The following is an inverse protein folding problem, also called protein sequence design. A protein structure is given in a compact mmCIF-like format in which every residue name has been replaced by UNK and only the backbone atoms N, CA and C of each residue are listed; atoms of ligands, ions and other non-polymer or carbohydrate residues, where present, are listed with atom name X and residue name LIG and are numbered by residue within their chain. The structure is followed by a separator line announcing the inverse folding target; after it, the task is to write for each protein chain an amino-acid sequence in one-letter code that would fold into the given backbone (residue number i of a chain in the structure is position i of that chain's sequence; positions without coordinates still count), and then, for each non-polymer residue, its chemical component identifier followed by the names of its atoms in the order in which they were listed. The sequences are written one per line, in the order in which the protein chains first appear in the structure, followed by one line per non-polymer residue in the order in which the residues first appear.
data_IF_926462045338
#
_entry.id   IF_926462045338
#
_cell.length_a   1.000
_cell.length_b   1.000
_cell.length_c   1.000
_cell.angle_alpha   90.00
_cell.angle_beta   90.00
_cell.angle_gamma   90.00
#
_symmetry.space_group_name_H-M   'P 1'
#
loop_
_entity.id
_entity.type
_entity.pdbx_description
1 polymer ?
#
# COMPACT_ATOMS: atom_id res chain seq x y z
N UNK A 1 -45.49 7.66 20.40
CA UNK A 1 -45.15 8.58 20.55
C UNK A 1 -43.59 8.05 21.40
N UNK A 2 -42.84 7.90 20.51
CA UNK A 2 -41.10 7.44 20.97
C UNK A 2 -40.33 8.91 20.49
N UNK A 3 -39.39 9.25 21.50
CA UNK A 3 -38.58 10.76 21.27
C UNK A 3 -37.83 10.50 21.08
N UNK A 4 -36.77 11.25 20.47
CA UNK A 4 -35.85 11.38 19.19
C UNK A 4 -34.02 11.22 20.08
N UNK A 5 -33.28 10.79 19.42
CA UNK A 5 -31.67 11.40 19.59
C UNK A 5 -31.04 11.30 20.56
N UNK A 6 -29.89 10.23 20.56
CA UNK A 6 -28.41 11.35 20.73
C UNK A 6 -27.51 10.67 19.95
N UNK A 7 -26.24 11.19 18.97
CA UNK A 7 -25.64 11.38 18.17
C UNK A 7 -24.20 10.83 19.63
N UNK A 8 -23.67 9.67 19.59
CA UNK A 8 -22.03 10.07 19.30
C UNK A 8 -21.76 8.29 18.77
N UNK A 9 -20.75 8.31 17.50
CA UNK A 9 -19.62 9.00 17.41
C UNK A 9 -18.78 7.49 18.02
N UNK A 10 -18.28 6.64 17.34
CA UNK A 10 -17.17 5.36 17.87
C UNK A 10 -17.19 4.94 16.68
N UNK A 11 -15.85 5.98 15.75
CA UNK A 11 -15.01 5.45 15.07
C UNK A 11 -14.04 3.83 15.33
N UNK A 12 -15.05 2.86 15.22
CA UNK A 12 -14.21 1.54 15.60
C UNK A 12 -14.27 0.72 14.48
N UNK A 13 -13.58 1.27 13.28
CA UNK A 13 -13.06 0.12 11.75
C UNK A 13 -11.94 -0.80 12.60
N UNK A 14 -12.03 -1.59 13.23
CA UNK A 14 -10.78 -2.15 14.09
C UNK A 14 -11.36 -3.20 14.36
N UNK A 15 -11.93 -4.05 13.10
CA UNK A 15 -11.82 -5.77 12.64
C UNK A 15 -11.05 -5.76 11.55
N UNK A 16 -9.56 -6.07 11.36
CA UNK A 16 -9.31 -6.41 10.34
C UNK A 16 -9.30 -8.17 9.90
N UNK A 17 -9.58 -8.36 8.93
CA UNK A 17 -9.82 -9.55 8.27
C UNK A 17 -8.59 -9.91 7.56
N UNK A 18 -7.24 -10.08 7.59
CA UNK A 18 -6.59 -10.41 6.85
C UNK A 18 -6.87 -12.61 7.33
N UNK A 19 -7.71 -12.43 6.47
CA UNK A 19 -8.89 -13.93 5.90
C UNK A 19 -9.25 -13.79 4.38
N UNK A 20 -8.27 -13.53 3.75
CA UNK A 20 -8.49 -14.42 2.30
C UNK A 20 -7.05 -14.96 2.16
N UNK A 21 -7.03 -15.94 1.76
CA UNK A 21 -5.78 -17.02 1.40
C UNK A 21 -4.83 -16.58 0.61
N UNK A 22 -4.66 -15.47 0.09
CA UNK A 22 -3.32 -15.05 -0.66
C UNK A 22 -1.75 -14.96 0.12
N UNK A 23 -1.28 -15.22 -0.92
CA UNK A 23 -0.07 -15.75 -0.30
C UNK A 23 0.40 -14.04 -0.21
N UNK A 24 0.33 -13.29 0.96
CA UNK A 24 0.71 -11.68 1.06
C UNK A 24 2.15 -11.75 0.37
N UNK A 25 2.27 -10.97 -1.49
CA UNK A 25 3.45 -11.12 -1.81
C UNK A 25 4.68 -10.44 -0.99
N UNK A 26 3.93 -9.29 0.16
CA UNK A 26 4.93 -8.64 1.11
C UNK A 26 5.77 -9.41 1.86
N UNK A 27 5.21 -10.81 2.35
CA UNK A 27 5.71 -11.73 2.99
C UNK A 27 6.82 -12.87 2.25
N UNK A 28 6.90 -12.90 0.83
CA UNK A 28 7.77 -12.62 -0.15
C UNK A 28 9.24 -11.69 -0.65
N UNK A 29 8.64 -10.69 -0.19
CA UNK A 29 9.47 -9.37 -0.62
C UNK A 29 10.29 -9.26 0.67
N UNK A 30 11.83 -9.05 0.66
CA UNK A 30 13.17 -9.07 1.77
C UNK A 30 13.96 -8.19 1.27
N UNK A 31 15.09 -7.65 1.91
CA UNK A 31 15.80 -6.31 1.39
C UNK A 31 17.03 -6.24 -0.08
N UNK A 32 16.55 -7.84 -0.13
CA UNK A 32 17.60 -7.76 -1.75
C UNK A 32 16.27 -8.31 -2.24
N UNK A 33 14.97 -8.00 -2.78
CA UNK A 33 14.05 -8.24 -3.84
C UNK A 33 14.71 -7.19 -5.30
N UNK A 34 14.48 -8.38 -6.04
CA UNK A 34 15.10 -6.96 -7.35
C UNK A 34 13.77 -6.11 -7.22
N UNK A 35 14.16 -5.38 -8.31
CA UNK A 35 13.40 -3.98 -8.72
C UNK A 35 11.85 -4.28 -9.39
N UNK A 36 12.15 -5.75 -10.23
CA UNK A 36 11.05 -6.29 -11.01
C UNK A 36 9.73 -6.75 -10.07
N UNK A 37 10.08 -7.53 -8.86
CA UNK A 37 9.04 -8.13 -7.82
C UNK A 37 8.81 -7.09 -7.26
N UNK A 38 9.36 -6.08 -6.79
CA UNK A 38 8.37 -4.89 -6.31
C UNK A 38 7.49 -4.00 -6.97
N UNK A 39 8.28 -4.21 -8.49
CA UNK A 39 7.16 -3.67 -9.26
C UNK A 39 5.86 -4.32 -9.88
N UNK A 40 6.00 -5.95 -10.12
CA UNK A 40 5.02 -6.61 -9.94
C UNK A 40 3.64 -6.78 -8.85
N UNK A 41 4.65 -6.34 -7.64
CA UNK A 41 3.99 -6.09 -6.53
C UNK A 41 3.49 -4.86 -6.46
N UNK A 42 3.73 -3.71 -6.69
CA UNK A 42 2.86 -2.34 -7.17
C UNK A 42 1.91 -2.77 -7.53
N UNK A 43 1.64 -3.65 -9.21
CA UNK A 43 0.73 -3.80 -9.92
C UNK A 43 -0.54 -4.54 -8.88
N UNK A 44 0.26 -5.37 -8.96
CA UNK A 44 -0.85 -6.49 -7.89
C UNK A 44 -2.14 -5.28 -7.06
N UNK A 45 -1.49 -4.61 -6.15
CA UNK A 45 -2.14 -3.52 -5.10
C UNK A 45 -2.69 -2.03 -6.18
N UNK A 46 -2.19 -1.95 -7.21
CA UNK A 46 -2.92 -0.99 -8.67
C UNK A 46 -4.29 -1.55 -8.85
N UNK A 47 -3.67 -3.09 -9.53
CA UNK A 47 -5.13 -3.28 -10.16
C UNK A 47 -6.10 -4.41 -9.34
N UNK A 48 -5.88 -4.25 -7.87
CA UNK A 48 -6.72 -5.36 -7.25
C UNK A 48 -6.51 -6.86 -7.49
N UNK A 49 -5.31 -7.58 -8.32
CA UNK A 49 -5.08 -8.64 -8.61
C UNK A 49 -5.33 -9.50 -7.58
N UNK A 50 -6.21 -10.24 -7.15
CA UNK A 50 -6.58 -11.58 -5.96
C UNK A 50 -6.50 -10.72 -4.38
N UNK A 51 -6.62 -9.05 -4.15
CA UNK A 51 -6.27 -8.20 -3.39
C UNK A 51 -7.21 -6.83 -3.61
N UNK A 52 -7.56 -6.18 -2.22
CA UNK A 52 -8.26 -4.83 -2.66
C UNK A 52 -7.37 -4.24 -3.12
N UNK A 53 -7.92 -3.26 -4.27
CA UNK A 53 -6.86 -2.21 -4.60
C UNK A 53 -6.44 -1.08 -3.21
N UNK A 54 -5.22 -1.09 -3.24
CA UNK A 54 -4.13 0.16 -2.48
C UNK A 54 -3.39 0.60 -2.93
N UNK A 55 -3.72 1.61 -3.45
CA UNK A 55 -2.65 3.24 -3.64
C UNK A 55 -1.56 3.26 -2.97
N UNK A 56 -2.10 3.34 -1.39
CA UNK A 56 -0.76 3.32 -0.67
C UNK A 56 0.34 2.45 -0.71
N UNK A 57 -0.35 1.13 -0.75
CA UNK A 57 0.67 0.17 -1.19
C UNK A 57 1.27 0.01 -2.37
N UNK A 58 0.90 0.51 -3.46
CA UNK A 58 1.28 0.14 -5.06
C UNK A 58 1.71 1.42 -5.29
N UNK A 59 1.89 2.37 -4.30
CA UNK A 59 3.04 3.61 -4.60
C UNK A 59 4.11 3.24 -3.65
N UNK A 60 3.86 3.05 -2.30
CA UNK A 60 5.03 2.37 -1.55
C UNK A 60 6.04 1.01 -2.28
N UNK A 61 5.41 0.18 -2.98
CA UNK A 61 5.60 -0.74 -3.79
C UNK A 61 6.75 -0.41 -4.93
N UNK A 62 6.30 0.78 -5.65
CA UNK A 62 6.32 1.34 -7.26
C UNK A 62 7.77 2.24 -6.57
N UNK A 63 7.85 2.74 -5.64
CA UNK A 63 9.15 3.43 -5.03
C UNK A 63 10.07 3.06 -4.17
N UNK A 64 9.73 1.64 -4.02
CA UNK A 64 11.27 0.69 -3.52
C UNK A 64 11.66 -0.04 -5.15
N UNK A 65 10.80 -0.12 -6.13
CA UNK A 65 11.17 -0.73 -7.14
C UNK A 65 12.45 0.53 -8.22
N UNK A 66 11.89 1.76 -8.05
CA UNK A 66 12.39 2.84 -8.34
C UNK A 66 13.88 2.93 -7.98
N UNK A 67 13.31 2.84 -6.44
CA UNK A 67 15.01 3.46 -5.88
C UNK A 67 15.90 2.25 -6.02
N UNK A 68 15.81 0.88 -6.95
CA UNK A 68 16.74 0.11 -7.26
C UNK A 68 16.83 0.39 -9.06
N UNK A 69 16.17 1.31 -9.46
CA UNK A 69 16.74 1.62 -10.84
C UNK A 69 15.44 1.28 -11.82
N UNK A 70 14.05 0.68 -11.57
CA UNK A 70 12.99 0.35 -12.30
C UNK A 70 12.50 1.84 -12.93
N UNK A 71 12.87 2.23 -14.46
CA UNK A 71 11.99 3.07 -14.93
C UNK A 71 10.67 3.59 -15.16
N UNK A 72 10.07 2.25 -14.97
CA UNK A 72 8.71 1.89 -15.13
C UNK A 72 8.35 2.05 -14.13
N UNK A 73 8.79 1.39 -12.75
CA UNK A 73 8.11 1.81 -11.55
C UNK A 73 8.02 3.51 -11.28
N UNK A 74 8.77 4.26 -11.87
CA UNK A 74 9.16 6.09 -11.56
C UNK A 74 7.91 6.23 -11.84
N UNK A 75 7.71 6.29 -13.51
CA UNK A 75 6.55 6.54 -14.04
C UNK A 75 5.17 5.96 -13.29
N UNK A 76 4.97 4.73 -12.79
CA UNK A 76 3.80 4.39 -11.95
C UNK A 76 3.72 4.74 -10.63
N UNK A 77 4.78 5.05 -10.63
CA UNK A 77 4.96 5.64 -9.00
C UNK A 77 4.41 7.12 -9.09
N UNK A 78 4.91 7.87 -10.57
CA UNK A 78 4.22 9.40 -10.16
C UNK A 78 2.65 9.61 -10.83
N UNK A 79 2.20 8.66 -11.36
CA UNK A 79 0.77 8.26 -11.68
C UNK A 79 0.07 8.15 -10.34
N UNK A 80 0.55 7.28 -9.74
CA UNK A 80 -0.33 6.81 -8.46
C UNK A 80 -0.25 8.44 -7.65
N UNK A 81 0.84 8.80 -7.39
CA UNK A 81 0.85 10.33 -6.48
C UNK A 81 0.27 10.94 -7.10
N UNK A 82 -0.46 11.32 -8.14
CA UNK A 82 -1.39 12.20 -8.60
C UNK A 82 -2.66 11.89 -8.44
N UNK A 83 -3.04 10.70 -8.25
CA UNK A 83 -4.59 10.04 -7.71
C UNK A 83 -4.45 10.48 -6.06
N UNK A 84 -3.65 10.57 -5.43
CA UNK A 84 -3.28 10.36 -3.87
C UNK A 84 -3.64 11.34 -3.02
N UNK A 85 -3.98 11.85 -1.89
CA UNK A 85 -3.74 12.89 -1.25
C UNK A 85 -2.74 12.75 -0.52
N UNK A 86 -2.44 13.98 -0.17
CA UNK A 86 -0.99 14.53 0.54
C UNK A 86 -0.66 13.74 1.55
N UNK A 87 -1.61 13.52 2.69
CA UNK A 87 -1.60 12.54 3.58
C UNK A 87 -1.31 10.81 3.13
N UNK A 88 -2.32 10.19 2.04
CA UNK A 88 -2.07 9.13 1.81
C UNK A 88 -0.45 9.07 1.18
N UNK A 89 0.08 9.90 0.65
CA UNK A 89 1.24 9.97 -0.26
C UNK A 89 2.44 9.89 0.59
N UNK A 90 2.01 10.49 2.33
CA UNK A 90 2.91 10.70 3.18
C UNK A 90 3.32 9.56 3.86
N UNK A 91 2.13 8.75 4.00
CA UNK A 91 1.88 7.30 4.59
C UNK A 91 2.59 6.25 3.75
N UNK A 92 2.28 6.24 2.32
CA UNK A 92 3.45 5.71 1.56
C UNK A 92 4.69 5.53 1.57
N UNK A 93 5.21 6.71 1.47
CA UNK A 93 6.60 7.38 1.72
C UNK A 93 7.07 6.50 2.87
N UNK A 94 6.58 6.50 4.01
CA UNK A 94 6.63 6.41 5.53
C UNK A 94 6.47 4.79 5.80
N UNK A 95 5.86 4.16 4.81
CA UNK A 95 5.30 2.90 4.92
C UNK A 95 7.01 1.96 4.16
N UNK A 96 7.32 2.96 3.26
CA UNK A 96 8.60 2.31 2.45
C UNK A 96 10.06 2.85 3.25
N UNK A 97 10.37 3.63 3.95
CA UNK A 97 11.08 3.57 4.87
C UNK A 97 10.99 3.05 6.31
N UNK A 98 10.02 2.62 6.96
CA UNK A 98 9.83 1.81 7.93
C UNK A 98 10.07 -0.01 7.26
N UNK A 99 9.76 -0.40 6.16
CA UNK A 99 10.00 -1.67 5.10
C UNK A 99 11.44 -1.44 4.88
N UNK A 100 12.41 -0.34 4.61
CA UNK A 100 14.10 -0.42 4.80
C UNK A 100 14.73 -1.01 5.81
N UNK A 101 13.81 0.12 7.23
CA UNK A 101 14.72 0.01 8.42
C UNK A 101 14.02 -1.39 8.80
N UNK A 102 12.90 -1.81 8.63
CA UNK A 102 12.85 -3.62 9.29
C UNK A 102 13.80 -4.63 8.60
N UNK A 103 14.41 -4.45 7.44
CA UNK A 103 15.04 -5.20 6.61
C UNK A 103 16.44 -4.76 6.84
N UNK A 104 17.07 -4.21 7.40
CA UNK A 104 18.62 -3.91 7.97
C UNK A 104 18.80 -4.61 8.95
#
# INVERSE_FOLDING_TARGET
MIPAMRRQGENRNKTMPFADYSVDLATMLHSESAPEELYQAGLVYATGLNVEIDLIAAHKWFNLAALRGSEEAKAQRAEMAEMMSSDELKQALQAAREWLKLMN
#
